data_IF_178405925938
#
_entry.id   IF_178405925938
#
_cell.length_a   1.000
_cell.length_b   1.000
_cell.length_c   1.000
_cell.angle_alpha   90.00
_cell.angle_beta   90.00
_cell.angle_gamma   90.00
#
_symmetry.space_group_name_H-M   'P 1'
#
loop_
_entity.id
_entity.type
_entity.pdbx_description
1 polymer ?
#
# COMPACT_ATOMS: atom_id res chain seq x y z
N UNK A 1 11.61 6.74 13.86
CA UNK A 1 11.53 6.49 12.04
C UNK A 1 12.35 5.26 12.59
N UNK A 2 13.26 5.19 12.19
CA UNK A 2 14.68 4.28 12.25
C UNK A 2 13.64 2.90 12.87
N UNK A 3 13.44 3.01 14.21
CA UNK A 3 12.85 1.82 15.14
C UNK A 3 11.53 1.33 14.28
N UNK A 4 10.92 2.33 13.72
CA UNK A 4 9.32 1.62 13.20
C UNK A 4 9.54 1.29 11.61
N UNK A 5 10.46 1.25 11.10
CA UNK A 5 11.19 0.66 9.81
C UNK A 5 11.40 -1.00 9.48
N UNK A 6 11.88 -1.40 10.88
CA UNK A 6 12.32 -2.59 11.41
C UNK A 6 11.21 -3.22 12.20
N UNK A 7 10.01 -2.89 12.38
CA UNK A 7 8.84 -3.67 13.12
C UNK A 7 8.57 -4.99 12.65
N UNK A 8 8.27 -5.97 13.20
CA UNK A 8 7.32 -6.99 12.47
C UNK A 8 6.04 -6.47 11.30
N UNK A 9 6.04 -7.51 10.68
CA UNK A 9 4.68 -7.38 9.56
C UNK A 9 3.59 -7.07 10.57
N UNK A 10 3.41 -7.89 11.44
CA UNK A 10 2.14 -7.85 12.52
C UNK A 10 1.72 -6.58 13.07
N UNK A 11 3.01 -5.89 13.82
CA UNK A 11 2.93 -4.35 14.20
C UNK A 11 2.80 -3.42 13.43
N UNK A 12 3.33 -3.96 12.10
CA UNK A 12 3.35 -2.50 11.20
C UNK A 12 1.46 -2.68 10.76
N UNK A 13 0.85 -3.85 10.39
CA UNK A 13 -0.33 -3.93 9.66
C UNK A 13 -1.13 -3.41 11.04
N UNK A 14 -1.16 -4.02 12.36
CA UNK A 14 -1.88 -3.15 13.31
C UNK A 14 -2.13 -1.67 13.44
N UNK A 15 -0.96 -1.11 13.90
CA UNK A 15 -0.66 0.33 13.27
C UNK A 15 -1.68 0.91 12.29
N UNK A 16 -1.35 0.36 10.74
CA UNK A 16 -1.79 0.67 9.94
C UNK A 16 -3.26 0.65 9.87
N UNK A 17 -3.80 -0.03 10.54
CA UNK A 17 -5.10 -1.24 10.22
C UNK A 17 -5.87 0.17 11.37
N UNK A 18 -5.01 0.48 12.29
CA UNK A 18 -5.72 1.78 13.37
C UNK A 18 -6.67 2.82 12.58
N UNK A 19 -5.71 3.13 10.60
CA UNK A 19 -6.30 4.01 10.13
C UNK A 19 -7.19 4.14 9.21
N UNK A 20 -7.63 2.51 9.12
CA UNK A 20 -8.58 2.20 8.61
C UNK A 20 -9.38 1.37 8.54
N UNK A 21 -10.26 1.43 9.41
CA UNK A 21 -11.49 0.84 9.47
C UNK A 21 -12.96 1.03 9.66
N UNK A 22 -12.71 1.93 8.32
CA UNK A 22 -13.92 2.21 7.47
C UNK A 22 -13.91 1.63 6.17
N UNK A 23 -14.78 0.40 6.01
CA UNK A 23 -14.92 -0.22 5.00
C UNK A 23 -14.67 0.62 3.49
N UNK A 24 -15.25 2.03 3.29
CA UNK A 24 -15.32 2.36 2.05
C UNK A 24 -13.56 2.89 1.72
N UNK A 25 -12.82 3.52 3.27
CA UNK A 25 -11.70 3.78 3.10
C UNK A 25 -10.78 2.39 2.71
N UNK A 26 -10.72 1.50 3.18
CA UNK A 26 -10.52 0.32 2.47
C UNK A 26 -10.31 0.22 1.08
N UNK A 27 -11.86 -0.23 0.69
CA UNK A 27 -12.13 -0.17 -0.46
C UNK A 27 -11.55 0.95 -1.07
N UNK A 28 -11.08 1.87 -1.43
CA UNK A 28 -10.14 2.64 -1.50
C UNK A 28 -9.12 2.58 -1.79
N UNK A 29 -8.61 2.04 -1.04
CA UNK A 29 -7.46 1.92 -1.09
C UNK A 29 -6.77 0.16 -2.19
N UNK A 30 -7.58 -0.24 -1.81
CA UNK A 30 -7.62 -1.49 -3.04
C UNK A 30 -7.35 -0.63 -4.48
N UNK A 31 -8.11 0.20 -4.98
CA UNK A 31 -7.64 1.12 -6.31
C UNK A 31 -6.65 1.60 -6.11
N UNK A 32 -6.45 2.74 -4.95
CA UNK A 32 -6.10 4.42 -5.23
C UNK A 32 -4.15 3.41 -4.73
N UNK A 33 -3.51 2.85 -3.93
CA UNK A 33 -1.92 1.91 -3.71
C UNK A 33 -2.02 1.54 -4.87
N UNK A 34 -2.33 0.58 -5.74
CA UNK A 34 -1.74 -0.08 -7.09
C UNK A 34 -1.79 0.94 -7.90
N UNK A 35 -2.77 2.48 -7.86
CA UNK A 35 -2.16 3.12 -9.20
C UNK A 35 -1.11 4.02 -8.69
N UNK A 36 -0.57 4.62 -7.55
CA UNK A 36 0.14 4.58 -6.97
C UNK A 36 1.35 3.88 -7.15
N UNK A 37 1.45 2.87 -6.35
CA UNK A 37 2.19 2.19 -7.31
C UNK A 37 3.51 1.55 -8.41
N UNK A 38 1.87 1.61 -9.46
CA UNK A 38 2.40 1.45 -11.04
C UNK A 38 2.92 3.00 -11.28
N UNK A 39 2.22 4.54 -10.92
CA UNK A 39 2.14 5.47 -11.16
C UNK A 39 4.44 5.85 -10.82
N UNK A 40 4.61 5.25 -9.76
CA UNK A 40 5.89 5.26 -9.49
C UNK A 40 6.94 4.27 -10.13
N UNK A 41 5.98 3.31 -10.45
CA UNK A 41 7.21 2.14 -11.23
C UNK A 41 7.31 3.11 -13.13
N UNK A 42 6.07 3.67 -13.79
CA UNK A 42 6.04 4.34 -14.53
C UNK A 42 7.21 5.34 -14.30
N UNK A 43 7.41 6.01 -13.08
CA UNK A 43 7.95 7.53 -13.19
C UNK A 43 9.41 6.74 -13.44
N UNK A 44 9.91 5.61 -12.53
CA UNK A 44 11.32 5.51 -12.38
C UNK A 44 12.11 3.93 -13.15
N UNK A 45 10.71 3.55 -14.63
CA UNK A 45 11.13 2.59 -15.43
C UNK A 45 11.85 3.10 -16.43
N UNK A 46 12.36 4.48 -16.57
CA UNK A 46 13.19 5.39 -17.57
C UNK A 46 14.52 5.96 -16.61
N UNK A 47 14.68 5.58 -15.32
CA UNK A 47 16.02 6.02 -14.02
C UNK A 47 16.50 5.10 -14.57
N UNK A 48 17.74 5.46 -14.98
CA UNK A 48 18.86 4.31 -14.90
C UNK A 48 19.60 4.17 -13.34
N UNK A 49 19.56 3.00 -12.64
CA UNK A 49 20.11 2.92 -11.11
C UNK A 49 21.02 1.42 -11.69
N UNK A 50 22.52 1.70 -12.19
CA UNK A 50 23.95 1.03 -12.00
C UNK A 50 23.34 0.07 -13.36
N UNK A 51 22.40 0.50 -14.19
CA UNK A 51 22.03 -0.81 -15.61
C UNK A 51 20.42 -1.89 -15.37
N UNK A 52 20.41 -1.28 -14.17
CA UNK A 52 18.94 -1.39 -13.91
C UNK A 52 17.89 -0.44 -14.11
N UNK A 53 16.64 -0.76 -14.24
CA UNK A 53 15.42 0.37 -14.52
C UNK A 53 15.43 0.96 -12.98
N UNK A 54 15.09 2.00 -12.43
CA UNK A 54 14.71 2.56 -10.91
C UNK A 54 13.53 1.44 -10.68
N UNK A 55 11.94 1.24 -11.46
CA UNK A 55 11.27 0.34 -10.87
C UNK A 55 11.92 -0.57 -10.26
N UNK A 56 12.85 -1.47 -11.52
CA UNK A 56 13.14 -3.09 -10.90
C UNK A 56 13.73 -2.54 -9.51
N UNK A 57 14.79 -1.28 -9.36
CA UNK A 57 15.80 -1.13 -8.03
C UNK A 57 14.94 -1.05 -6.93
N UNK A 58 13.67 -0.52 -7.11
CA UNK A 58 13.13 0.06 -5.94
C UNK A 58 12.07 -0.87 -5.84
N UNK A 59 11.39 -1.99 -6.71
CA UNK A 59 11.26 -3.24 -6.80
C UNK A 59 11.86 -4.23 -5.60
N UNK A 60 13.13 -4.42 -6.11
CA UNK A 60 14.38 -5.16 -5.27
C UNK A 60 14.35 -4.81 -4.01
N UNK A 61 14.35 -3.60 -3.39
CA UNK A 61 14.89 -3.10 -2.34
C UNK A 61 13.74 -2.95 -1.47
N UNK A 62 11.93 -3.46 -2.10
CA UNK A 62 11.22 -3.15 -1.61
C UNK A 62 10.84 -4.71 -0.86
N UNK A 63 10.87 -5.28 -1.43
CA UNK A 63 10.97 -6.68 -1.69
C UNK A 63 11.64 -7.30 -0.92
N UNK A 64 13.18 -6.95 -0.72
CA UNK A 64 13.88 -7.73 0.37
C UNK A 64 13.60 -7.46 1.87
N UNK A 65 12.88 -5.95 1.73
CA UNK A 65 12.19 -5.26 3.06
C UNK A 65 11.04 -6.23 3.47
N UNK A 66 10.00 -6.23 2.54
CA UNK A 66 9.05 -6.80 2.99
C UNK A 66 8.91 -8.54 3.47
N UNK A 67 10.21 -9.28 2.88
CA UNK A 67 10.42 -10.30 3.02
C UNK A 67 10.63 -10.43 4.34
N UNK A 68 11.69 -9.75 4.83
CA UNK A 68 12.54 -9.44 6.02
C UNK A 68 11.67 -9.27 7.34
N UNK A 69 10.20 -8.70 7.49
CA UNK A 69 9.00 -8.32 7.90
C UNK A 69 8.66 -9.63 8.97
N UNK A 70 9.13 -11.25 8.64
CA UNK A 70 8.57 -12.14 9.66
C UNK A 70 7.23 -12.79 8.99
N UNK A 71 7.02 -12.16 8.04
CA UNK A 71 5.83 -13.15 7.51
C UNK A 71 5.78 -13.48 5.95
N UNK A 72 6.79 -14.67 5.58
CA UNK A 72 7.32 -14.89 3.72
C UNK A 72 5.64 -14.90 3.05
N UNK A 73 5.11 -15.29 3.50
CA UNK A 73 4.16 -15.20 2.42
C UNK A 73 3.60 -14.17 2.08
N UNK A 74 3.60 -13.26 2.95
CA UNK A 74 2.86 -12.15 2.66
C UNK A 74 3.85 -11.47 2.18
N UNK A 75 4.89 -11.12 2.45
CA UNK A 75 6.13 -10.74 1.80
C UNK A 75 6.35 -11.19 0.36
N UNK A 76 6.24 -12.64 0.10
CA UNK A 76 5.94 -13.04 -1.25
C UNK A 76 4.99 -12.26 -2.23
N UNK A 77 3.88 -12.73 -1.59
CA UNK A 77 2.70 -12.04 -2.32
C UNK A 77 2.74 -10.55 -2.81
N UNK A 78 2.92 -10.13 -1.83
CA UNK A 78 3.24 -8.49 -1.98
C UNK A 78 4.38 -8.24 -3.02
N UNK A 79 5.62 -8.51 -2.99
CA UNK A 79 6.18 -8.84 -4.14
C UNK A 79 5.93 -9.33 -4.96
N UNK A 80 5.49 -10.40 -5.61
CA UNK A 80 4.31 -10.47 -6.79
C UNK A 80 3.81 -9.57 -7.32
N UNK A 81 2.83 -9.34 -6.72
CA UNK A 81 1.76 -7.93 -7.01
C UNK A 81 2.89 -6.48 -7.52
N UNK A 82 3.62 -6.04 -6.76
CA UNK A 82 4.13 -5.50 -6.97
C UNK A 82 5.13 -5.19 -8.18
N UNK A 83 5.55 -6.62 -8.39
CA UNK A 83 6.49 -7.02 -9.68
C UNK A 83 5.59 -6.75 -11.05
N UNK A 84 4.32 -7.28 -10.93
CA UNK A 84 3.46 -7.21 -12.06
C UNK A 84 2.88 -5.61 -12.23
N UNK A 85 2.64 -5.30 -11.57
CA UNK A 85 2.98 -3.83 -11.78
C UNK A 85 4.02 -3.24 -12.07
N UNK A 86 5.44 -3.30 -11.85
CA UNK A 86 6.29 -2.82 -12.50
C UNK A 86 6.59 -3.19 -13.69
N UNK A 87 6.25 -4.14 -14.49
CA UNK A 87 6.01 -4.98 -15.52
C UNK A 87 4.76 -4.30 -16.73
N UNK A 88 4.23 -3.87 -16.00
CA UNK A 88 2.91 -3.14 -16.53
C UNK A 88 3.14 -1.78 -16.35
N UNK A 89 4.44 -1.02 -15.40
CA UNK A 89 4.69 0.13 -15.74
C UNK A 89 5.96 0.53 -16.71
N UNK A 90 6.48 -0.89 -17.19
CA UNK A 90 7.65 -0.26 -18.34
C UNK A 90 6.58 -0.46 -19.29
N UNK A 91 5.35 -1.54 -19.83
CA UNK A 91 4.31 -0.89 -20.54
C UNK A 91 4.35 0.62 -21.20
N UNK A 92 3.79 1.43 -20.09
CA UNK A 92 3.64 2.55 -20.05
C UNK A 92 4.29 3.83 -20.19
N UNK A 93 5.27 3.16 -19.62
CA UNK A 93 6.58 4.21 -20.30
C UNK A 93 7.31 3.86 -21.27
N UNK A 94 7.06 3.15 -22.40
CA UNK A 94 7.17 2.81 -23.74
C UNK A 94 7.25 3.75 -24.58
N UNK A 95 6.37 5.12 -24.25
CA UNK A 95 5.47 5.66 -25.05
C UNK A 95 6.41 7.18 -25.35
N UNK A 96 6.02 8.02 -25.62
CA UNK A 96 6.84 9.61 -25.71
C UNK A 96 6.98 10.21 -24.47
N UNK A 97 7.91 11.27 -24.34
CA UNK A 97 8.12 11.59 -22.64
C UNK A 97 6.90 12.58 -22.34
N UNK A 98 5.99 13.19 -23.11
CA UNK A 98 4.75 13.35 -22.69
C UNK A 98 3.74 12.08 -22.62
N UNK A 99 3.63 11.47 -22.90
CA UNK A 99 2.84 9.83 -22.80
C UNK A 99 3.39 9.36 -21.17
N UNK A 100 4.70 9.34 -20.97
CA UNK A 100 5.65 8.86 -19.84
C UNK A 100 4.68 9.94 -18.89
N UNK A 101 5.18 11.01 -18.99
CA UNK A 101 4.98 11.82 -17.51
C UNK A 101 3.61 12.11 -17.39
N UNK A 102 2.44 11.59 -18.34
CA UNK A 102 1.02 11.94 -18.54
C UNK A 102 0.80 10.39 -17.54
N UNK A 103 0.94 9.61 -17.79
CA UNK A 103 0.45 8.22 -17.38
C UNK A 103 1.41 8.41 -15.75
N UNK A 104 2.60 8.67 -15.57
CA UNK A 104 3.29 8.50 -14.19
C UNK A 104 2.59 9.65 -13.45
N UNK A 105 2.43 10.62 -13.87
CA UNK A 105 1.78 11.71 -12.63
C UNK A 105 0.33 11.88 -12.97
N UNK A 106 -0.62 11.15 -13.87
CA UNK A 106 -2.07 11.33 -14.12
C UNK A 106 -2.60 9.74 -12.76
N UNK A 107 -1.58 8.92 -12.78
CA UNK A 107 -2.16 8.16 -12.45
C UNK A 107 -1.58 7.91 -10.82
N UNK A 108 -0.22 8.90 -10.31
CA UNK A 108 -0.06 9.57 -8.99
C UNK A 108 -1.18 10.36 -8.33
N UNK A 109 -1.36 11.24 -9.13
CA UNK A 109 -2.36 12.32 -8.67
C UNK A 109 -3.84 11.56 -8.48
N UNK A 110 -4.36 11.02 -9.53
CA UNK A 110 -5.89 9.86 -9.53
C UNK A 110 -5.47 8.94 -8.06
N UNK A 111 -4.60 8.53 -8.17
CA UNK A 111 -4.34 7.30 -6.85
C UNK A 111 -4.44 8.08 -5.59
N UNK A 112 -3.54 9.39 -5.21
CA UNK A 112 -3.75 10.28 -4.10
C UNK A 112 -5.27 11.03 -4.15
N UNK A 113 -5.53 11.09 -4.74
CA UNK A 113 -7.49 11.68 -4.79
C UNK A 113 -7.91 10.53 -4.10
N UNK A 114 -8.02 9.47 -4.72
CA UNK A 114 -8.61 8.54 -4.37
C UNK A 114 -8.12 7.92 -2.64
N UNK A 115 -7.06 8.25 -2.34
CA UNK A 115 -6.98 7.74 -1.30
C UNK A 115 -7.22 9.20 0.10
N UNK A 116 -7.14 10.16 -0.52
CA UNK A 116 -8.11 11.40 0.52
C UNK A 116 -9.19 11.30 0.72
N UNK A 117 -10.11 10.59 -0.22
CA UNK A 117 -11.72 10.41 -0.27
C UNK A 117 -11.76 9.59 0.84
N UNK A 118 -10.92 8.35 0.81
CA UNK A 118 -11.18 7.33 1.93
C UNK A 118 -10.79 7.91 3.15
N UNK A 119 -9.96 8.35 3.04
CA UNK A 119 -9.54 8.91 4.05
C UNK A 119 -10.49 9.99 5.06
N UNK A 120 -11.19 10.52 3.79
CA UNK A 120 -12.48 11.76 4.03
C UNK A 120 -13.57 10.85 5.16
N UNK A 121 -13.93 9.98 4.48
CA UNK A 121 -15.08 8.71 5.22
C UNK A 121 -14.70 8.14 6.28
N UNK A 122 -13.06 7.77 6.62
CA UNK A 122 -12.35 7.74 7.75
C UNK A 122 -12.49 8.23 8.79
N UNK A 123 -12.58 9.91 8.69
CA UNK A 123 -12.45 10.66 9.59
C UNK A 123 -11.03 11.09 10.15
N UNK A 124 -10.30 10.76 9.38
CA UNK A 124 -8.64 10.07 10.25
C UNK A 124 -7.68 10.69 8.75
N UNK A 125 -6.42 11.33 9.40
CA UNK A 125 -5.50 11.39 8.48
C UNK A 125 -4.59 10.07 7.99
N UNK A 126 -3.80 10.10 6.55
CA UNK A 126 -3.45 8.59 6.27
C UNK A 126 -2.39 8.74 7.41
N UNK A 127 -1.89 7.16 7.88
CA UNK A 127 -0.97 6.83 8.14
C UNK A 127 0.66 7.14 8.05
N UNK A 128 0.52 7.88 7.04
CA UNK A 128 2.05 8.11 6.30
C UNK A 128 2.18 9.93 6.83
N UNK A 129 1.61 10.66 7.73
CA UNK A 129 1.41 11.89 7.89
C UNK A 129 2.38 11.60 8.95
N UNK A 130 2.04 10.48 10.03
CA UNK A 130 2.68 9.91 10.98
C UNK A 130 3.71 9.30 11.50
N UNK A 131 3.93 8.31 10.36
CA UNK A 131 4.91 7.65 10.15
C UNK A 131 4.84 7.24 8.77
N UNK A 132 6.27 7.61 7.77
CA UNK A 132 6.52 7.77 6.36
C UNK A 132 6.91 6.01 5.51
N UNK A 133 6.70 5.17 7.02
CA UNK A 133 6.98 3.38 6.56
C UNK A 133 5.36 2.98 5.85
N UNK A 134 4.16 4.02 6.70
CA UNK A 134 2.89 4.01 5.94
C UNK A 134 2.93 3.68 4.66
N UNK A 135 4.09 4.31 3.67
CA UNK A 135 3.59 4.58 2.61
C UNK A 135 4.34 3.00 1.62
N UNK A 136 5.37 2.04 2.47
CA UNK A 136 5.42 0.79 2.25
C UNK A 136 4.93 -0.22 3.02
N UNK A 137 3.95 0.31 4.41
CA UNK A 137 2.61 -0.64 4.65
C UNK A 137 1.98 -0.92 3.78
N UNK A 138 1.03 0.65 3.00
CA UNK A 138 0.02 0.39 2.34
C UNK A 138 -0.18 -0.59 1.31
N UNK A 139 1.02 -0.92 0.37
CA UNK A 139 0.97 -2.04 -0.92
C UNK A 139 0.63 -3.52 -0.22
N UNK A 140 1.81 -3.80 1.24
CA UNK A 140 1.33 -5.05 2.48
C UNK A 140 0.33 -5.24 2.88
N UNK A 141 -0.56 -4.18 3.33
CA UNK A 141 -1.66 -3.92 3.76
C UNK A 141 -3.18 -4.44 2.87
N UNK A 142 -2.85 -3.84 1.54
CA UNK A 142 -3.91 -4.15 0.62
C UNK A 142 -3.56 -5.87 0.37
N UNK A 143 -2.58 -5.95 0.49
CA UNK A 143 -2.57 -7.83 0.24
C UNK A 143 -2.43 -8.93 1.18
N UNK A 144 -2.22 -7.88 2.62
CA UNK A 144 -3.00 -8.75 3.66
C UNK A 144 -4.56 -8.62 3.77
N UNK A 145 -5.06 -7.90 3.78
CA UNK A 145 -6.48 -7.70 3.47
C UNK A 145 -7.09 -8.89 2.28
N UNK A 146 -6.49 -8.44 1.43
CA UNK A 146 -6.63 -9.54 -0.01
C UNK A 146 -6.38 -10.99 0.79
N UNK A 147 -5.64 -11.61 0.83
CA UNK A 147 -5.32 -13.06 1.57
C UNK A 147 -5.87 -13.47 2.62
N UNK A 148 -6.58 -12.41 3.90
CA UNK A 148 -6.95 -12.88 4.91
C UNK A 148 -8.26 -12.83 3.86
N UNK A 149 -9.21 -12.17 3.32
CA UNK A 149 -10.25 -12.21 2.89
C UNK A 149 -10.85 -13.87 2.19
N UNK A 150 -9.30 -14.55 1.70
CA UNK A 150 -9.32 -15.79 0.89
C UNK A 150 -9.26 -16.89 2.32
N UNK A 151 -9.56 -16.33 3.81
CA UNK A 151 -8.90 -16.98 4.57
C UNK A 151 -7.58 -17.16 5.17
N UNK A 152 -6.22 -16.98 4.60
CA UNK A 152 -5.29 -16.77 5.01
C UNK A 152 -4.68 -16.05 6.49
N UNK A 153 -4.28 -16.65 6.98
CA UNK A 153 -3.69 -16.54 8.56
C UNK A 153 -5.13 -15.79 9.18
N UNK A 154 -5.81 -16.48 9.72
CA UNK A 154 -7.15 -16.04 10.11
C UNK A 154 -6.61 -15.52 11.95
N UNK A 155 -5.53 -16.51 12.89
CA UNK A 155 -4.48 -15.47 13.80
C UNK A 155 -4.11 -13.84 13.52
N UNK A 156 -3.49 -13.47 12.54
CA UNK A 156 -3.17 -12.52 11.89
C UNK A 156 -4.66 -11.36 11.77
N UNK A 157 -5.49 -11.89 11.55
CA UNK A 157 -6.95 -10.93 11.22
C UNK A 157 -6.97 -11.06 12.88
N UNK A 158 -7.72 -12.52 13.45
CA UNK A 158 -7.95 -11.44 14.80
C UNK A 158 -6.59 -10.75 15.52
N UNK A 159 -5.85 -11.33 15.58
CA UNK A 159 -4.74 -9.90 16.23
C UNK A 159 -5.52 -8.49 15.79
N UNK A 160 -5.54 -8.38 14.80
CA UNK A 160 -5.31 -6.96 13.64
C UNK A 160 -6.69 -6.48 14.19
N UNK A 161 -7.91 -7.15 14.47
CA UNK A 161 -9.15 -6.91 15.13
C UNK A 161 -9.21 -6.44 16.25
N UNK A 162 -8.32 -7.42 16.98
CA UNK A 162 -8.18 -7.28 19.04
C UNK A 162 -7.58 -5.59 19.15
N UNK A 163 -6.90 -5.40 18.49
CA UNK A 163 -5.41 -4.30 18.55
C UNK A 163 -5.68 -2.83 17.88
N UNK A 164 -6.63 -3.36 16.80
CA UNK A 164 -6.83 -1.89 15.95
C UNK A 164 -8.36 -1.68 16.30
N UNK A 165 -9.23 -2.26 16.14
CA UNK A 165 -10.56 -2.58 16.51
C UNK A 165 -10.92 -3.42 15.26
N UNK A 166 -12.51 -3.75 15.26
CA UNK A 166 -13.19 -4.49 13.91
C UNK A 166 -13.83 -3.20 12.66
N UNK A 167 -13.66 -3.97 11.55
CA UNK A 167 -13.77 -2.74 10.62
C UNK A 167 -15.07 -2.90 10.96
N UNK A 168 -15.82 -1.08 10.80
CA UNK A 168 -16.89 -0.61 11.22
C UNK A 168 -18.09 -1.48 10.31
N UNK A 169 -18.98 -1.82 10.64
CA UNK A 169 -20.37 -2.45 9.73
C UNK A 169 -20.46 -0.91 9.21
N UNK A 170 -21.05 -0.80 8.09
CA UNK A 170 -21.36 0.24 7.37
C UNK A 170 -22.95 0.48 7.98
N UNK A 171 -23.26 2.33 7.70
CA UNK A 171 -24.43 2.17 8.36
C UNK A 171 -24.43 3.16 9.42
N UNK A 172 -23.75 3.24 10.74
CA UNK A 172 -24.10 4.36 12.02
C UNK A 172 -23.00 4.90 11.96
N UNK A 173 -23.22 6.34 11.51
CA UNK A 173 -22.07 7.92 11.48
C UNK A 173 -22.60 7.89 13.02
N UNK A 174 -22.08 7.25 14.36
CA UNK A 174 -21.85 7.70 15.10
C UNK A 174 -20.58 8.18 15.73
N UNK A 175 -20.63 9.88 16.06
CA UNK A 175 -19.05 10.36 16.31
C UNK A 175 -18.76 9.92 17.61
N UNK A 176 -17.00 9.10 17.38
CA UNK A 176 -16.68 8.81 18.94
C UNK A 176 -16.50 9.90 19.65
N UNK A 177 -17.27 9.92 20.84
CA UNK A 177 -16.69 11.02 21.26
C UNK A 177 -14.95 10.59 22.20
N UNK A 178 -14.64 11.98 22.39
CA UNK A 178 -12.84 12.49 22.43
C UNK A 178 -12.78 11.40 24.18
#
# INVERSE_FOLDING_TARGET
>A
MAASLFRPATELLVQYAGYHRDPRNIASHFIGIPLIVLAIGVLLARVDVAGLSGAWAAWALSSAWYLSRGKPVLGLATSAVNAALMAGAHLLAAGSVAAWLGWGLGLFALGWVIQFVGHHWEGRKPAFVDDLVGLLVGPMFVVAEWLMALGWDAALAAEINRRAGPTRRGGSGAPVSR
#
